data_IF_792977598459
#
_entry.id   IF_792977598459
#
_cell.length_a   1.000
_cell.length_b   1.000
_cell.length_c   1.000
_cell.angle_alpha   90.00
_cell.angle_beta   90.00
_cell.angle_gamma   90.00
#
_symmetry.space_group_name_H-M   'P 1'
#
loop_
_entity.id
_entity.type
_entity.pdbx_description
1 polymer ?
#
# COMPACT_ATOMS: atom_id res chain seq x y z
N UNK A 1 6.31 -24.35 6.13
CA UNK A 1 6.99 -23.18 5.85
C UNK A 1 5.87 -22.92 4.18
N UNK A 2 5.54 -21.60 4.43
CA UNK A 2 4.09 -20.81 3.15
C UNK A 2 5.16 -20.69 1.71
N UNK A 3 4.68 -21.12 0.76
CA UNK A 3 4.91 -20.71 -0.95
C UNK A 3 4.59 -19.15 -0.72
N UNK A 4 5.23 -18.77 -1.64
CA UNK A 4 5.35 -17.44 -2.41
C UNK A 4 4.08 -17.20 -2.99
N UNK A 5 3.08 -18.19 -3.41
CA UNK A 5 1.72 -17.81 -4.22
C UNK A 5 0.17 -18.14 -3.10
N UNK A 6 0.95 -19.21 -2.09
CA UNK A 6 -0.09 -18.82 -0.93
C UNK A 6 0.14 -17.27 -0.10
N UNK A 7 1.30 -16.74 0.65
CA UNK A 7 1.45 -15.71 0.69
C UNK A 7 1.20 -14.40 0.30
N UNK A 8 0.92 -14.67 -1.48
CA UNK A 8 0.72 -13.36 -2.73
C UNK A 8 -1.09 -13.56 -2.47
N UNK A 9 -1.62 -14.85 -2.16
CA UNK A 9 -2.91 -14.95 -2.13
C UNK A 9 -3.44 -14.54 -0.92
N UNK A 10 -2.97 -14.48 0.36
CA UNK A 10 -3.39 -14.33 1.53
C UNK A 10 -3.37 -12.42 1.32
N UNK A 11 -1.97 -12.37 0.69
CA UNK A 11 -2.10 -10.88 0.81
C UNK A 11 -3.57 -10.13 -0.02
N UNK A 12 -3.20 -10.41 -0.89
CA UNK A 12 -4.22 -9.74 -2.05
C UNK A 12 -5.60 -9.70 -1.53
N UNK A 13 -6.00 -10.88 -0.50
CA UNK A 13 -7.54 -11.19 -0.13
C UNK A 13 -7.68 -9.97 0.87
N UNK A 14 -6.61 -9.38 1.33
CA UNK A 14 -7.07 -8.43 2.65
C UNK A 14 -7.38 -7.07 1.45
N UNK A 15 -8.73 -6.84 2.27
CA UNK A 15 -9.43 -5.73 1.50
C UNK A 15 -9.12 -4.14 1.97
N UNK A 16 -8.30 -4.18 3.42
CA UNK A 16 -8.19 -3.07 4.10
C UNK A 16 -6.84 -2.85 3.99
N UNK A 17 -6.31 -2.02 3.69
CA UNK A 17 -4.48 -1.41 3.55
C UNK A 17 -3.53 -0.40 3.86
N UNK A 18 -2.98 0.03 4.83
CA UNK A 18 -2.30 1.38 4.97
C UNK A 18 -1.00 1.05 4.15
N UNK A 19 -0.98 2.12 3.69
CA UNK A 19 0.48 2.95 2.70
C UNK A 19 0.92 3.31 3.59
N UNK A 20 2.70 3.23 3.98
CA UNK A 20 3.23 4.49 4.66
C UNK A 20 4.19 4.91 3.82
N UNK A 21 4.87 5.98 4.35
CA UNK A 21 5.76 6.53 3.41
C UNK A 21 5.15 7.62 2.26
N UNK A 22 3.87 7.56 2.37
CA UNK A 22 3.03 8.60 1.04
C UNK A 22 3.33 9.75 1.40
N UNK A 23 4.07 10.48 0.34
CA UNK A 23 4.21 11.99 0.52
C UNK A 23 3.52 13.06 -0.25
N UNK A 24 3.18 14.17 0.49
CA UNK A 24 3.08 15.41 -0.76
C UNK A 24 4.18 15.76 -1.04
N UNK A 25 5.49 15.45 -1.00
CA UNK A 25 6.66 15.91 -1.59
C UNK A 25 7.60 14.43 -1.60
N UNK A 26 6.99 13.73 -2.63
CA UNK A 26 7.89 12.16 -3.29
C UNK A 26 9.71 12.78 -3.44
N UNK A 27 10.50 11.66 -2.39
CA UNK A 27 11.40 11.96 -3.14
C UNK A 27 11.50 10.30 -3.91
N UNK A 28 12.50 9.70 -3.90
CA UNK A 28 12.94 8.61 -4.86
C UNK A 28 11.98 7.25 -4.32
N UNK A 29 11.33 7.70 -3.23
CA UNK A 29 10.18 6.47 -2.89
C UNK A 29 9.14 6.13 -3.37
N UNK A 30 8.71 4.60 -3.74
CA UNK A 30 7.58 4.33 -4.60
C UNK A 30 6.20 4.60 -4.08
N UNK A 31 6.26 4.56 -2.55
CA UNK A 31 4.98 4.56 -1.80
C UNK A 31 3.52 4.91 -2.00
N UNK A 32 3.99 6.64 -3.22
CA UNK A 32 3.18 6.81 -3.39
C UNK A 32 2.33 6.05 -4.91
N UNK A 33 3.13 5.16 -5.48
CA UNK A 33 2.68 4.62 -7.01
C UNK A 33 1.98 3.53 -5.98
N UNK A 34 2.41 2.89 -5.04
CA UNK A 34 1.38 1.43 -4.47
C UNK A 34 0.03 1.96 -3.99
N UNK A 35 0.24 3.38 -3.29
CA UNK A 35 -0.89 3.54 -2.47
C UNK A 35 -2.05 4.01 -3.42
N UNK A 36 -1.54 4.99 -4.62
CA UNK A 36 -2.84 5.20 -6.04
C UNK A 36 -2.85 3.45 -6.52
N UNK A 37 -1.95 2.63 -6.61
CA UNK A 37 -2.62 1.24 -7.45
C UNK A 37 -3.22 0.30 -6.91
N UNK A 38 -3.23 0.47 -5.18
CA UNK A 38 -4.39 -0.03 -4.26
C UNK A 38 -5.35 0.59 -4.40
N UNK A 39 -5.55 1.58 -4.31
CA UNK A 39 -6.84 2.29 -4.69
C UNK A 39 -7.69 2.35 -5.68
N UNK A 40 -6.38 2.07 -7.06
CA UNK A 40 -7.26 1.64 -8.41
C UNK A 40 -7.62 0.54 -8.77
N UNK A 41 -7.15 -0.02 -7.69
CA UNK A 41 -7.83 -1.95 -7.95
C UNK A 41 -8.66 -2.40 -6.91
N UNK A 42 -9.18 -0.67 -6.26
CA UNK A 42 -10.56 -1.09 -5.31
C UNK A 42 -10.15 -1.50 -3.69
N UNK A 43 -8.89 -1.62 -3.61
CA UNK A 43 -8.95 -2.04 -2.06
C UNK A 43 -8.97 -0.53 -1.23
N UNK A 44 -9.25 -0.58 -0.04
CA UNK A 44 -9.46 0.62 0.95
C UNK A 44 -8.51 0.62 1.46
N UNK A 45 -7.85 1.79 0.92
CA UNK A 45 -6.13 2.31 1.06
C UNK A 45 -6.17 3.70 1.83
N UNK A 46 -5.43 3.40 3.17
CA UNK A 46 -5.24 4.35 4.00
C UNK A 46 -3.83 5.10 4.02
N UNK A 47 -3.41 6.21 3.82
CA UNK A 47 -2.33 6.79 3.60
C UNK A 47 -1.77 7.23 4.66
N UNK A 48 -0.67 6.85 5.49
CA UNK A 48 0.18 6.95 6.86
C UNK A 48 1.30 7.79 6.59
N UNK A 49 1.13 9.28 7.30
CA UNK A 49 2.52 9.60 7.05
C UNK A 49 2.31 10.72 8.51
N UNK A 50 3.66 10.86 9.13
CA UNK A 50 3.37 11.76 9.97
C UNK A 50 3.57 13.17 10.18
N UNK A 51 4.15 13.70 8.73
CA UNK A 51 3.97 14.72 8.35
C UNK A 51 2.68 15.35 7.72
N UNK A 52 1.62 14.92 7.57
CA UNK A 52 1.06 15.38 6.75
C UNK A 52 -0.15 15.91 6.84
N UNK A 53 0.24 17.16 8.12
CA UNK A 53 -0.94 18.38 8.40
C UNK A 53 -1.52 18.71 7.59
#
# INVERSE_FOLDING_TARGET
>A
MQSIQEAASAFLASKRVAVTGVSRTPKTHGSNNVYKRLRERGYQVFAVNPNAD
#
